data_IF_988937231902
#
_entry.id   IF_988937231902
#
_cell.length_a   1.000
_cell.length_b   1.000
_cell.length_c   1.000
_cell.angle_alpha   90.00
_cell.angle_beta   90.00
_cell.angle_gamma   90.00
#
_symmetry.space_group_name_H-M   'P 1'
#
loop_
_entity.id
_entity.type
_entity.pdbx_description
1 polymer ?
#
# COMPACT_ATOMS: atom_id res chain seq x y z
N UNK A 1 16.33 35.15 -27.55
CA UNK A 1 16.56 33.44 -27.40
C UNK A 1 16.12 33.08 -26.78
N UNK A 2 15.24 32.07 -26.94
CA UNK A 2 14.25 31.86 -26.21
C UNK A 2 14.62 29.84 -26.39
N UNK A 3 14.64 30.03 -25.25
CA UNK A 3 14.70 28.43 -24.47
C UNK A 3 13.43 27.33 -24.61
N UNK A 4 13.23 26.93 -26.00
CA UNK A 4 12.18 25.47 -25.81
C UNK A 4 12.57 24.14 -24.79
N UNK A 5 11.49 24.50 -23.94
CA UNK A 5 11.40 22.99 -23.22
C UNK A 5 10.81 22.02 -23.97
N UNK A 6 11.82 20.87 -24.40
CA UNK A 6 11.08 19.70 -24.92
C UNK A 6 10.33 18.74 -24.22
N UNK A 7 8.80 18.70 -24.35
CA UNK A 7 7.80 17.68 -23.19
C UNK A 7 8.21 16.64 -24.62
N UNK A 8 8.15 15.69 -24.62
CA UNK A 8 8.01 14.68 -25.35
C UNK A 8 7.10 13.79 -24.99
N UNK A 9 5.67 13.73 -25.50
CA UNK A 9 4.71 13.09 -25.62
C UNK A 9 5.29 12.06 -26.19
N UNK A 10 4.88 10.29 -25.55
CA UNK A 10 5.02 9.25 -26.16
C UNK A 10 3.76 9.14 -26.83
N UNK A 11 2.91 9.35 -27.59
CA UNK A 11 1.98 8.89 -28.33
C UNK A 11 1.84 7.72 -29.03
N UNK A 12 1.81 6.01 -28.29
CA UNK A 12 1.57 5.45 -29.21
C UNK A 12 0.57 5.18 -29.53
N UNK A 13 0.67 5.07 -31.11
CA UNK A 13 -0.53 4.90 -32.34
C UNK A 13 -0.79 3.50 -31.96
N UNK A 14 -1.87 3.28 -31.30
CA UNK A 14 -2.62 1.92 -31.75
C UNK A 14 -3.69 1.85 -32.22
N UNK A 15 -3.41 1.43 -34.12
CA UNK A 15 -4.14 0.87 -35.38
C UNK A 15 -5.46 0.00 -34.59
N UNK A 16 -6.49 0.70 -34.67
CA UNK A 16 -7.62 0.45 -34.62
C UNK A 16 -8.46 -1.41 -35.44
N UNK A 17 -7.88 -2.30 -35.17
CA UNK A 17 -8.49 -3.40 -36.01
C UNK A 17 -9.78 -3.39 -35.93
N UNK A 18 -10.26 -2.82 -36.68
CA UNK A 18 -12.45 -3.24 -37.29
C UNK A 18 -12.43 -4.62 -36.58
N UNK A 19 -13.09 -4.90 -35.62
CA UNK A 19 -13.65 -5.91 -35.30
C UNK A 19 -14.83 -6.38 -35.92
N UNK A 20 -14.71 -7.38 -36.86
CA UNK A 20 -16.14 -8.27 -37.54
C UNK A 20 -17.23 -8.85 -36.11
N UNK A 21 -18.50 -8.79 -36.65
CA UNK A 21 -19.62 -9.58 -35.66
C UNK A 21 -19.54 -11.05 -35.39
N UNK A 22 -18.92 -11.08 -34.29
CA UNK A 22 -19.08 -12.30 -34.35
C UNK A 22 -20.59 -13.14 -33.91
N UNK A 23 -21.47 -14.20 -34.52
CA UNK A 23 -22.57 -14.49 -34.19
C UNK A 23 -22.59 -15.12 -32.62
N UNK A 24 -23.32 -15.28 -32.11
CA UNK A 24 -23.31 -16.04 -30.54
C UNK A 24 -23.42 -17.76 -30.91
N UNK A 25 -22.60 -18.43 -30.45
CA UNK A 25 -22.82 -19.68 -30.25
C UNK A 25 -23.56 -19.70 -28.91
N UNK A 26 -24.34 -20.49 -29.54
CA UNK A 26 -25.05 -21.36 -27.54
C UNK A 26 -24.23 -22.14 -27.35
N UNK A 27 -23.14 -21.90 -26.13
CA UNK A 27 -22.43 -22.86 -25.46
C UNK A 27 -24.13 -23.40 -24.12
N UNK A 28 -23.43 -24.53 -25.10
CA UNK A 28 -24.59 -25.30 -23.80
C UNK A 28 -23.57 -25.78 -22.26
N UNK A 29 -24.60 -25.46 -22.02
CA UNK A 29 -24.29 -25.64 -19.95
C UNK A 29 -23.85 -26.88 -19.67
N UNK A 30 -22.46 -27.08 -19.54
CA UNK A 30 -21.90 -28.16 -18.77
C UNK A 30 -22.44 -28.49 -17.21
N UNK A 31 -22.84 -29.53 -17.13
CA UNK A 31 -23.88 -30.20 -15.73
C UNK A 31 -22.80 -29.53 -14.55
N UNK A 32 -22.84 -29.02 -13.53
CA UNK A 32 -22.42 -28.74 -12.15
C UNK A 32 -22.03 -30.52 -11.24
N UNK A 33 -20.63 -30.62 -11.67
CA UNK A 33 -20.69 -31.61 -10.62
C UNK A 33 -21.75 -31.92 -8.98
N UNK A 34 -21.73 -33.28 -8.78
CA UNK A 34 -22.98 -33.15 -7.86
C UNK A 34 -21.75 -32.87 -6.17
N UNK A 35 -23.30 -32.15 -5.79
CA UNK A 35 -23.04 -31.95 -4.40
C UNK A 35 -22.65 -33.08 -3.50
N UNK A 36 -21.13 -33.50 -3.18
CA UNK A 36 -21.18 -34.16 -2.19
C UNK A 36 -21.63 -33.82 -0.46
N UNK A 37 -22.87 -34.74 -0.26
CA UNK A 37 -23.67 -34.64 1.33
C UNK A 37 -22.15 -35.46 2.19
N UNK A 38 -21.81 -34.39 3.10
CA UNK A 38 -20.95 -34.94 4.20
C UNK A 38 -21.85 -36.38 5.33
N UNK A 39 -21.68 -37.20 5.57
CA UNK A 39 -22.51 -38.39 5.88
C UNK A 39 -22.16 -37.75 7.10
N UNK A 40 -23.47 -37.81 8.42
CA UNK A 40 -23.21 -37.75 10.03
C UNK A 40 -22.26 -38.32 10.12
N UNK A 41 -21.60 -37.99 11.59
CA UNK A 41 -20.83 -38.47 12.35
C UNK A 41 -21.44 -39.99 12.60
N UNK A 42 -20.33 -40.96 12.61
CA UNK A 42 -20.52 -42.34 13.81
C UNK A 42 -20.95 -41.75 14.83
N UNK A 43 -21.62 -42.69 15.34
CA UNK A 43 -22.09 -42.77 16.77
C UNK A 43 -21.15 -43.62 17.51
N UNK A 44 -20.91 -42.58 19.10
CA UNK A 44 -20.10 -42.87 19.51
C UNK A 44 -19.33 -44.59 20.25
N UNK A 45 -18.18 -44.70 19.62
CA UNK A 45 -17.61 -46.19 20.15
C UNK A 45 -16.79 -46.29 21.09
N UNK A 46 -17.00 -46.64 21.89
CA UNK A 46 -15.14 -46.98 23.12
C UNK A 46 -14.18 -45.42 23.28
N UNK A 47 -14.09 -45.33 24.56
CA UNK A 47 -12.51 -44.71 24.76
C UNK A 47 -11.61 -45.46 24.28
N UNK A 48 -10.70 -45.67 23.52
CA UNK A 48 -9.11 -46.52 23.54
C UNK A 48 -8.81 -45.59 24.47
N UNK A 49 -7.87 -45.91 25.57
CA UNK A 49 -6.90 -44.90 26.03
C UNK A 49 -5.77 -44.46 25.34
N UNK A 50 -5.49 -43.16 25.57
CA UNK A 50 -4.78 -42.30 24.93
C UNK A 50 -3.02 -43.10 24.18
N UNK A 51 -2.84 -43.53 23.44
CA UNK A 51 -1.74 -43.62 22.85
C UNK A 51 -0.62 -42.68 23.00
N UNK A 52 0.60 -43.19 24.20
CA UNK A 52 1.26 -42.67 24.67
C UNK A 52 2.24 -41.22 23.77
N UNK A 53 1.81 -40.23 23.88
CA UNK A 53 2.80 -38.97 23.38
C UNK A 53 4.07 -39.31 22.33
N UNK A 54 4.09 -38.97 21.16
CA UNK A 54 5.54 -38.99 20.72
C UNK A 54 6.52 -38.63 21.14
N UNK A 55 7.68 -39.24 21.35
CA UNK A 55 8.73 -38.16 22.52
C UNK A 55 8.90 -37.19 21.49
N UNK A 56 9.31 -36.09 22.47
CA UNK A 56 9.96 -35.04 22.36
C UNK A 56 10.85 -34.97 21.13
N UNK A 57 10.98 -34.10 20.19
CA UNK A 57 12.12 -34.43 19.40
C UNK A 57 13.76 -33.86 19.79
N UNK A 58 14.45 -34.71 20.16
CA UNK A 58 15.46 -34.76 20.43
C UNK A 58 16.30 -33.08 19.49
N UNK A 59 16.22 -32.51 20.55
CA UNK A 59 17.07 -31.00 20.15
C UNK A 59 18.72 -31.84 20.20
N UNK A 60 18.97 -32.22 18.79
CA UNK A 60 20.11 -32.59 19.09
C UNK A 60 20.66 -31.11 19.32
N UNK A 61 21.76 -30.62 20.31
CA UNK A 61 22.82 -29.99 20.34
C UNK A 61 24.08 -29.83 19.21
N UNK A 62 24.07 -29.69 18.25
CA UNK A 62 25.21 -29.80 17.68
C UNK A 62 26.23 -28.32 18.32
N UNK A 63 26.84 -29.54 19.05
CA UNK A 63 28.17 -29.53 19.68
C UNK A 63 29.08 -28.89 18.35
N UNK A 64 29.29 -27.81 18.50
CA UNK A 64 30.28 -27.21 17.55
C UNK A 64 31.69 -28.13 17.48
N UNK A 65 32.19 -28.54 16.27
CA UNK A 65 33.70 -29.28 16.12
C UNK A 65 34.29 -28.41 17.21
N UNK A 66 35.63 -29.66 18.19
CA UNK A 66 36.29 -28.91 18.71
C UNK A 66 37.44 -27.95 17.70
N UNK A 67 37.57 -26.99 18.20
CA UNK A 67 38.64 -26.01 17.09
C UNK A 67 39.83 -26.49 16.81
N UNK A 68 39.63 -26.59 15.39
CA UNK A 68 41.20 -26.87 14.34
C UNK A 68 42.43 -26.49 14.97
N UNK A 69 43.07 -27.30 15.54
CA UNK A 69 44.20 -26.75 16.38
C UNK A 69 45.44 -26.31 15.50
N UNK A 70 45.12 -26.43 14.06
CA UNK A 70 46.06 -25.77 12.51
C UNK A 70 45.25 -24.67 11.84
N UNK A 71 44.00 -24.25 12.64
CA UNK A 71 43.50 -23.33 11.79
C UNK A 71 43.91 -22.10 12.06
N UNK A 72 45.03 -21.21 11.31
CA UNK A 72 45.94 -20.23 11.49
C UNK A 72 44.68 -19.21 11.42
N UNK A 73 44.76 -18.46 12.58
CA UNK A 73 44.64 -17.33 13.39
C UNK A 73 44.72 -16.27 12.48
N UNK A 74 42.98 -15.68 12.55
CA UNK A 74 43.31 -14.33 11.63
C UNK A 74 44.09 -13.22 12.56
N UNK A 75 44.49 -12.57 11.18
CA UNK A 75 45.49 -11.39 11.85
C UNK A 75 44.60 -10.41 13.39
N UNK A 76 45.34 -10.16 14.38
CA UNK A 76 44.64 -9.41 15.19
C UNK A 76 43.96 -8.24 14.60
N UNK A 77 45.11 -7.36 13.14
CA UNK A 77 44.48 -6.27 12.92
C UNK A 77 43.16 -6.43 11.71
N UNK A 78 43.23 -7.38 11.49
CA UNK A 78 41.99 -8.02 10.47
C UNK A 78 40.81 -8.55 11.30
N UNK A 79 41.02 -9.17 12.91
CA UNK A 79 39.73 -9.19 13.12
C UNK A 79 39.50 -7.73 13.97
N UNK A 80 39.92 -6.91 14.06
CA UNK A 80 40.08 -5.39 15.09
C UNK A 80 39.22 -4.81 13.49
N UNK A 81 39.11 -5.12 12.53
CA UNK A 81 38.53 -4.36 11.40
C UNK A 81 37.52 -4.96 11.05
N UNK A 82 36.79 -6.25 11.26
CA UNK A 82 35.58 -6.53 11.57
C UNK A 82 34.62 -6.59 12.49
N UNK A 83 35.37 -6.62 14.09
CA UNK A 83 34.75 -5.71 15.45
C UNK A 83 34.61 -4.52 14.90
N UNK A 84 35.35 -3.66 14.46
CA UNK A 84 35.07 -2.14 13.75
C UNK A 84 33.88 -2.17 13.00
N UNK A 85 33.53 -2.86 11.95
CA UNK A 85 32.82 -2.58 11.13
C UNK A 85 30.89 -3.37 11.95
N UNK A 86 31.35 -4.16 12.77
CA UNK A 86 30.28 -4.80 13.76
C UNK A 86 29.85 -3.65 14.32
N UNK A 87 30.55 -2.48 14.83
CA UNK A 87 29.89 -1.87 15.80
C UNK A 87 29.17 -0.33 15.38
N UNK A 88 29.28 -0.57 13.38
CA UNK A 88 28.68 0.79 11.88
C UNK A 88 27.09 0.10 12.80
N UNK A 89 26.76 -1.24 12.95
CA UNK A 89 25.30 -1.18 12.79
C UNK A 89 24.76 -1.41 11.49
N UNK A 90 25.80 -1.58 10.29
CA UNK A 90 25.43 -1.54 9.05
C UNK A 90 25.51 -2.39 8.05
N UNK A 91 24.71 -3.73 8.26
CA UNK A 91 25.07 -4.85 7.34
C UNK A 91 25.54 -4.64 5.93
N UNK A 92 25.54 -3.77 5.11
CA UNK A 92 26.59 -3.57 3.95
C UNK A 92 27.98 -3.20 4.06
N UNK A 93 28.26 -2.50 5.13
CA UNK A 93 29.46 -2.04 5.49
C UNK A 93 30.18 -3.26 6.06
N UNK A 94 29.58 -4.17 6.81
CA UNK A 94 29.89 -5.52 7.53
C UNK A 94 30.12 -6.73 6.09
N UNK A 95 29.39 -6.43 5.50
CA UNK A 95 29.53 -7.59 4.20
C UNK A 95 30.47 -7.39 3.12
N UNK A 96 30.55 -6.33 2.96
CA UNK A 96 32.10 -5.34 2.11
C UNK A 96 33.23 -5.71 2.59
N UNK A 97 33.34 -5.13 4.52
CA UNK A 97 34.89 -5.51 5.38
C UNK A 97 34.90 -7.22 5.35
N UNK A 98 33.70 -8.07 5.33
CA UNK A 98 33.82 -9.48 5.48
C UNK A 98 34.32 -10.14 4.33
N UNK A 99 33.78 -9.76 3.23
CA UNK A 99 34.24 -10.28 1.78
C UNK A 99 35.57 -9.94 1.30
N UNK A 100 35.92 -8.63 1.68
CA UNK A 100 37.94 -7.89 1.63
C UNK A 100 38.14 -8.97 2.14
N UNK A 101 38.08 -8.97 3.52
CA UNK A 101 38.87 -10.05 4.92
C UNK A 101 39.00 -11.29 4.54
N UNK A 102 37.89 -12.21 3.96
CA UNK A 102 38.00 -13.52 3.05
C UNK A 102 38.43 -13.43 2.09
N UNK A 103 39.02 -12.88 0.86
CA UNK A 103 39.79 -12.62 -0.24
C UNK A 103 41.28 -12.43 -0.01
N UNK A 104 41.60 -11.60 1.59
CA UNK A 104 42.90 -11.36 1.63
C UNK A 104 43.35 -12.69 2.28
N UNK A 105 42.57 -13.29 3.65
CA UNK A 105 43.01 -14.08 4.42
C UNK A 105 41.89 -15.97 4.38
N UNK A 106 41.79 -16.38 3.00
CA UNK A 106 41.04 -17.67 2.65
C UNK A 106 40.79 -18.65 4.07
N UNK A 107 42.39 -18.64 4.91
CA UNK A 107 42.94 -19.86 5.95
C UNK A 107 41.83 -18.86 7.34
N UNK A 108 41.44 -17.67 7.14
CA UNK A 108 40.84 -17.66 8.15
C UNK A 108 39.04 -17.78 8.21
N UNK A 109 38.79 -18.39 7.45
CA UNK A 109 37.24 -18.39 6.78
C UNK A 109 36.56 -18.88 8.35
N UNK A 110 36.83 -19.98 8.99
CA UNK A 110 36.11 -20.16 10.33
C UNK A 110 35.94 -18.87 10.84
N UNK A 111 36.62 -18.24 11.56
CA UNK A 111 36.72 -17.51 12.31
C UNK A 111 35.91 -16.50 11.61
N UNK A 112 35.89 -15.81 10.07
CA UNK A 112 35.16 -14.85 9.74
C UNK A 112 33.96 -14.68 10.03
N UNK A 113 33.22 -16.43 9.66
CA UNK A 113 32.28 -16.96 9.42
C UNK A 113 31.83 -16.66 11.29
N UNK A 114 32.33 -17.06 12.07
CA UNK A 114 31.65 -17.12 13.65
C UNK A 114 31.60 -15.41 13.88
N UNK A 115 32.64 -14.46 13.42
CA UNK A 115 32.48 -13.56 13.95
C UNK A 115 30.90 -12.59 12.66
N UNK A 116 31.05 -13.08 12.08
CA UNK A 116 29.36 -13.11 10.84
C UNK A 116 28.14 -13.41 11.50
N UNK A 117 28.69 -14.60 12.28
CA UNK A 117 27.32 -15.35 13.03
C UNK A 117 27.15 -14.68 14.46
N UNK A 118 27.98 -14.40 15.02
CA UNK A 118 27.87 -13.11 16.16
C UNK A 118 27.33 -11.61 15.88
N UNK A 119 28.10 -11.19 14.59
CA UNK A 119 26.99 -10.04 14.05
C UNK A 119 26.16 -10.46 13.84
N UNK A 120 25.40 -11.24 13.12
CA UNK A 120 24.15 -11.50 12.52
C UNK A 120 22.74 -11.71 13.44
N UNK A 121 23.78 -12.35 14.72
CA UNK A 121 23.23 -12.56 16.37
C UNK A 121 22.60 -11.56 17.19
N UNK A 122 23.75 -10.16 17.24
CA UNK A 122 23.80 -9.09 17.56
C UNK A 122 22.56 -8.38 17.08
N UNK A 123 22.92 -8.51 15.53
CA UNK A 123 21.59 -7.71 14.98
C UNK A 123 20.03 -7.84 15.12
N UNK A 124 19.81 -9.27 15.18
CA UNK A 124 18.67 -10.00 15.57
C UNK A 124 18.25 -10.05 17.07
N UNK A 125 18.81 -10.24 17.75
CA UNK A 125 18.85 -9.53 19.56
C UNK A 125 18.33 -7.76 19.68
N UNK A 126 18.63 -6.91 18.68
CA UNK A 126 18.89 -5.52 18.79
C UNK A 126 17.35 -5.71 18.05
N UNK A 127 16.88 -6.02 16.71
CA UNK A 127 15.82 -6.02 16.56
C UNK A 127 14.74 -6.42 16.79
N UNK A 128 15.11 -7.74 17.57
CA UNK A 128 13.93 -8.33 18.19
C UNK A 128 13.46 -7.38 19.75
N UNK A 129 14.38 -6.81 20.58
CA UNK A 129 14.36 -5.50 20.99
C UNK A 129 13.67 -4.66 21.10
N UNK A 130 13.75 -3.77 19.96
CA UNK A 130 13.41 -2.80 18.83
C UNK A 130 11.99 -2.75 18.78
N UNK A 131 11.50 -3.99 18.17
CA UNK A 131 10.36 -4.54 18.11
C UNK A 131 9.39 -4.92 19.73
N UNK A 132 9.75 -5.08 20.38
CA UNK A 132 9.70 -4.97 21.24
C UNK A 132 8.83 -3.81 22.21
N UNK A 133 10.06 -3.37 22.40
CA UNK A 133 10.22 -2.11 22.83
C UNK A 133 9.03 -0.81 22.02
N UNK A 134 9.27 -1.23 20.59
CA UNK A 134 8.12 -0.69 19.74
C UNK A 134 6.31 -1.29 20.17
N UNK A 135 6.46 -2.15 20.33
CA UNK A 135 5.12 -3.08 20.73
C UNK A 135 4.46 -2.53 21.84
N UNK A 136 5.32 -2.74 22.84
CA UNK A 136 5.20 -1.62 24.18
C UNK A 136 4.59 -0.81 24.35
N UNK A 137 5.32 0.28 23.28
CA UNK A 137 4.97 1.57 23.15
C UNK A 137 3.94 1.62 22.46
N UNK A 138 3.13 1.02 21.88
CA UNK A 138 2.20 0.88 20.76
C UNK A 138 0.99 0.40 22.12
N UNK A 139 0.97 -0.78 23.07
CA UNK A 139 0.50 -1.14 23.47
C UNK A 139 -0.12 -0.28 24.59
N UNK A 140 0.75 0.86 25.20
CA UNK A 140 0.08 1.52 26.31
C UNK A 140 -0.19 3.10 25.34
N UNK A 141 -0.31 2.88 24.11
CA UNK A 141 -0.19 4.29 23.64
C UNK A 141 -2.21 4.55 23.72
N UNK A 142 -2.69 5.89 24.39
CA UNK A 142 -3.53 6.29 23.97
C UNK A 142 -4.45 5.75 22.76
N UNK A 143 -6.06 6.40 22.12
CA UNK A 143 -6.43 6.19 21.47
C UNK A 143 -6.30 7.56 20.57
N UNK A 144 -5.65 8.60 21.14
CA UNK A 144 -5.30 9.70 20.63
C UNK A 144 -4.17 10.35 20.49
N UNK A 145 -3.05 8.76 20.98
CA UNK A 145 -1.98 9.22 20.57
C UNK A 145 -1.17 8.71 19.46
N UNK A 146 -0.51 9.38 18.89
CA UNK A 146 0.51 8.31 17.13
C UNK A 146 -0.28 8.61 15.97
N UNK A 147 -0.93 9.69 16.17
CA UNK A 147 -2.09 10.11 14.66
C UNK A 147 -0.71 11.39 13.96
N UNK A 148 -0.71 10.88 12.94
CA UNK A 148 0.15 11.48 11.81
C UNK A 148 -0.36 12.18 10.52
N UNK A 149 -0.74 13.41 10.56
CA UNK A 149 -1.64 14.11 9.61
C UNK A 149 -0.39 14.74 8.43
N UNK A 150 -1.44 15.34 7.97
CA UNK A 150 -1.00 15.99 6.58
C UNK A 150 -2.30 17.35 5.91
N UNK A 151 -2.17 17.92 6.11
CA UNK A 151 -3.00 19.07 5.46
C UNK A 151 -2.21 19.70 3.56
N UNK A 152 -2.86 19.34 2.92
CA UNK A 152 -2.90 19.91 1.52
C UNK A 152 -3.05 21.16 1.16
N UNK A 153 -3.24 22.30 0.58
CA UNK A 153 -3.50 23.23 -0.21
C UNK A 153 -3.41 23.50 -1.40
N UNK A 154 -3.53 23.94 -2.53
CA UNK A 154 -3.34 23.83 -3.56
C UNK A 154 -4.20 24.72 -4.66
N UNK A 155 -3.78 25.27 -5.56
CA UNK A 155 -4.72 26.21 -6.49
C UNK A 155 -4.30 26.81 -7.77
N UNK A 156 -4.78 27.04 -8.42
CA UNK A 156 -4.12 27.79 -10.13
C UNK A 156 -5.17 28.47 -10.66
N UNK A 157 -4.91 29.33 -10.77
CA UNK A 157 -5.58 30.83 -11.63
C UNK A 157 -4.81 31.31 -13.03
N UNK A 158 -5.74 31.39 -14.25
CA UNK A 158 -5.56 31.15 -15.65
C UNK A 158 -6.07 32.45 -15.96
N UNK A 159 -5.95 33.51 -16.27
CA UNK A 159 -6.10 34.58 -16.74
C UNK A 159 -5.66 34.92 -18.35
N UNK A 160 -6.82 34.86 -19.53
CA UNK A 160 -6.37 35.20 -20.78
C UNK A 160 -7.58 34.86 -21.47
N UNK A 161 -7.82 33.98 -23.06
CA UNK A 161 -8.94 34.25 -23.75
C UNK A 161 -10.11 33.21 -22.74
N UNK A 162 -9.45 32.46 -21.71
CA UNK A 162 -10.62 31.39 -20.93
C UNK A 162 -10.12 31.91 -19.23
N UNK A 163 -10.85 32.49 -18.65
CA UNK A 163 -10.17 32.59 -17.36
C UNK A 163 -10.84 31.19 -16.58
N UNK A 164 -10.05 30.95 -15.86
CA UNK A 164 -10.06 29.84 -15.12
C UNK A 164 -9.35 29.46 -13.26
N UNK A 165 -10.06 29.41 -12.17
CA UNK A 165 -9.56 29.85 -11.09
C UNK A 165 -10.06 28.05 -10.50
N UNK A 166 -9.13 26.87 -9.97
CA UNK A 166 -9.29 26.22 -9.17
C UNK A 166 -8.72 26.07 -7.63
N UNK A 167 -9.38 25.76 -6.76
CA UNK A 167 -8.80 25.73 -5.35
C UNK A 167 -9.06 24.26 -5.10
N UNK A 168 -8.27 23.67 -4.37
CA UNK A 168 -8.31 22.32 -3.31
C UNK A 168 -7.66 22.35 -2.33
N UNK A 169 -8.71 21.63 -1.15
CA UNK A 169 -7.88 21.47 0.09
C UNK A 169 -7.65 20.07 0.45
N UNK A 170 -6.85 19.40 0.96
CA UNK A 170 -6.92 17.55 1.70
C UNK A 170 -6.41 17.70 2.86
N UNK A 171 -7.08 16.73 3.60
CA UNK A 171 -6.47 16.72 5.47
C UNK A 171 -6.37 14.92 4.82
N UNK A 172 -4.95 14.46 5.52
CA UNK A 172 -5.26 12.90 6.09
C UNK A 172 -4.51 12.74 6.90
N UNK A 173 -5.42 11.78 7.95
CA UNK A 173 -5.16 11.34 9.22
C UNK A 173 -4.60 9.95 9.22
N UNK A 174 -3.27 9.48 9.90
CA UNK A 174 -3.03 7.69 9.90
C UNK A 174 -2.52 7.59 11.13
N UNK A 175 -3.18 6.23 11.79
CA UNK A 175 -2.84 5.67 12.74
C UNK A 175 -2.40 4.59 12.32
N UNK A 176 -1.03 4.01 12.97
CA UNK A 176 -0.52 3.19 12.71
C UNK A 176 -0.60 2.07 14.15
N UNK A 177 -1.39 1.63 14.81
CA UNK A 177 -1.34 0.68 16.26
C UNK A 177 -0.92 -0.53 16.41
N UNK A 178 -0.76 -1.17 17.38
CA UNK A 178 -0.10 -2.23 17.28
C UNK A 178 -0.43 -3.84 16.73
N UNK A 179 -2.42 -3.94 16.40
CA UNK A 179 -3.27 -4.61 15.61
C UNK A 179 -4.19 -3.98 14.72
N UNK A 180 -4.35 -2.74 14.91
CA UNK A 180 -5.04 -1.66 14.12
C UNK A 180 -4.33 -0.84 13.39
N UNK A 181 -4.86 -0.72 12.67
CA UNK A 181 -4.23 1.15 11.75
C UNK A 181 -5.74 1.50 11.48
N UNK A 182 -5.40 2.92 11.04
CA UNK A 182 -6.76 3.71 10.88
C UNK A 182 -5.83 4.69 9.99
N UNK A 183 -7.22 4.92 8.88
CA UNK A 183 -6.65 5.92 7.65
C UNK A 183 -8.24 6.76 7.84
N UNK A 184 -8.10 7.97 8.13
CA UNK A 184 -9.00 9.13 7.70
C UNK A 184 -8.42 10.32 6.52
N UNK A 185 -9.19 10.37 5.73
CA UNK A 185 -8.96 11.54 4.71
C UNK A 185 -9.99 11.98 4.11
N UNK A 186 -9.86 13.25 3.71
CA UNK A 186 -11.44 14.67 3.62
C UNK A 186 -10.44 15.28 2.16
N UNK A 187 -11.40 15.50 1.33
CA UNK A 187 -10.71 16.32 -0.15
C UNK A 187 -11.57 16.57 -0.72
N UNK A 188 -11.59 18.26 -1.16
CA UNK A 188 -12.93 18.83 -1.47
C UNK A 188 -11.95 19.42 -2.60
N UNK A 189 -12.49 19.76 -3.68
CA UNK A 189 -12.29 20.75 -5.23
C UNK A 189 -13.25 21.48 -5.79
N UNK A 190 -13.08 22.59 -5.52
CA UNK A 190 -13.80 23.34 -6.86
C UNK A 190 -12.98 24.72 -7.78
N UNK A 191 -13.92 24.25 -8.85
CA UNK A 191 -12.96 24.79 -10.08
C UNK A 191 -14.31 25.64 -10.58
N UNK A 192 -13.59 26.86 -11.30
CA UNK A 192 -14.53 27.25 -12.11
C UNK A 192 -13.75 27.73 -13.67
N UNK A 193 -14.42 27.75 -15.08
CA UNK A 193 -13.66 27.84 -16.42
C UNK A 193 -14.26 28.89 -17.27
N UNK A 194 -14.51 29.63 -17.67
CA UNK A 194 -15.11 30.80 -18.27
C UNK A 194 -16.47 31.36 -17.09
N UNK A 195 -16.17 31.59 -16.19
CA UNK A 195 -17.39 31.26 -15.19
C UNK A 195 -18.50 30.24 -14.62
N UNK A 196 -17.84 29.40 -15.44
CA UNK A 196 -18.88 28.56 -15.46
C UNK A 196 -18.57 27.30 -14.30
N UNK A 197 -19.21 26.51 -13.61
CA UNK A 197 -18.82 25.47 -12.27
C UNK A 197 -18.29 24.50 -13.35
N UNK A 198 -16.97 23.93 -13.02
CA UNK A 198 -16.40 22.58 -13.83
C UNK A 198 -15.88 21.90 -12.91
N UNK A 199 -15.57 21.69 -11.40
CA UNK A 199 -15.08 20.78 -10.67
C UNK A 199 -16.16 21.20 -9.47
N UNK A 200 -17.14 20.36 -8.65
CA UNK A 200 -17.46 20.60 -7.02
C UNK A 200 -17.50 19.27 -6.51
N UNK A 201 -16.24 19.15 -6.36
CA UNK A 201 -16.62 18.30 -5.87
C UNK A 201 -15.93 17.86 -4.22
N UNK A 202 -16.33 16.63 -3.49
CA UNK A 202 -16.19 16.91 -2.17
C UNK A 202 -16.26 15.13 -1.63
N UNK A 203 -14.86 14.57 -1.35
CA UNK A 203 -14.43 12.95 -0.54
C UNK A 203 -14.32 13.08 0.71
N UNK A 204 -14.99 11.76 1.58
CA UNK A 204 -14.61 11.82 3.14
C UNK A 204 -14.30 10.37 2.89
N UNK A 205 -13.38 9.81 3.63
CA UNK A 205 -13.34 8.38 4.04
C UNK A 205 -12.67 8.14 4.93
N UNK A 206 -12.83 6.81 5.94
CA UNK A 206 -12.32 6.51 6.24
C UNK A 206 -12.26 4.32 6.56
N UNK A 207 -10.73 4.03 6.75
CA UNK A 207 -10.42 3.02 6.35
C UNK A 207 -10.14 2.47 7.55
N UNK A 208 -10.59 1.57 8.46
CA UNK A 208 -9.74 0.80 9.58
C UNK A 208 -9.19 -0.72 8.62
N UNK A 209 -8.40 -0.97 9.43
CA UNK A 209 -7.65 -1.96 9.46
C UNK A 209 -7.19 -3.05 9.98
N UNK A 210 -7.53 -4.41 10.36
CA UNK A 210 -6.97 -5.15 11.20
C UNK A 210 -5.71 -6.08 10.78
N UNK A 211 -4.74 -5.86 11.26
CA UNK A 211 -3.43 -6.90 11.34
C UNK A 211 -3.57 -8.24 11.75
N UNK A 212 -3.88 -9.92 10.31
CA UNK A 212 -4.26 -10.66 11.08
C UNK A 212 -2.79 -11.26 10.72
N UNK A 213 -2.13 -11.17 10.10
CA UNK A 213 -0.23 -11.71 10.08
C UNK A 213 0.41 -10.19 9.53
N UNK A 214 1.89 -10.22 9.06
CA UNK A 214 2.68 -9.49 8.78
C UNK A 214 2.26 -8.58 7.54
N UNK A 215 2.18 -9.68 6.64
CA UNK A 215 1.47 -8.67 5.41
C UNK A 215 -0.60 -9.15 4.73
N UNK A 216 -1.15 -10.02 5.72
CA UNK A 216 -2.33 -10.64 5.67
C UNK A 216 -3.44 -9.49 6.95
N UNK A 217 -4.13 -8.49 6.21
CA UNK A 217 -5.22 -7.58 7.31
C UNK A 217 -5.93 -7.69 6.53
N UNK A 218 -7.73 -7.63 7.59
CA UNK A 218 -9.51 -7.17 7.37
C UNK A 218 -9.36 -5.88 6.89
N UNK A 219 -9.85 -5.29 6.23
CA UNK A 219 -10.18 -3.50 6.17
C UNK A 219 -11.50 -3.56 5.82
N UNK A 220 -12.39 -2.44 6.49
CA UNK A 220 -13.42 -1.54 6.56
C UNK A 220 -13.16 -0.62 5.79
N UNK A 221 -14.45 0.01 4.83
CA UNK A 221 -14.11 1.45 4.31
C UNK A 221 -15.78 2.09 4.27
N UNK A 222 -15.71 2.98 4.83
CA UNK A 222 -16.58 4.19 4.88
C UNK A 222 -16.53 5.29 4.12
N UNK A 223 -16.87 5.22 2.97
CA UNK A 223 -16.82 6.73 2.28
C UNK A 223 -17.97 7.13 1.71
N UNK A 224 -17.83 8.42 1.42
CA UNK A 224 -18.44 9.29 1.20
C UNK A 224 -18.34 10.51 0.12
N UNK A 225 -18.95 10.31 -0.82
CA UNK A 225 -18.79 11.73 -2.29
C UNK A 225 -19.44 12.39 -2.75
N UNK A 226 -19.36 13.49 -2.75
CA UNK A 226 -20.73 15.01 -3.91
C UNK A 226 -19.70 14.98 -4.58
N UNK A 227 -20.44 15.41 -5.73
CA UNK A 227 -20.16 15.63 -7.20
C UNK A 227 -21.33 16.38 -7.82
N UNK A 228 -21.29 17.79 -8.18
CA UNK A 228 -22.67 18.48 -7.99
C UNK A 228 -22.16 18.93 -10.07
N UNK A 229 -20.85 18.38 -10.43
CA UNK A 229 -21.01 18.56 -11.82
C UNK A 229 -21.80 17.23 -12.70
N UNK A 230 -21.71 16.14 -12.06
CA UNK A 230 -21.86 14.65 -12.05
C UNK A 230 -23.15 14.70 -11.53
N UNK A 231 -23.76 15.29 -10.98
CA UNK A 231 -25.04 15.40 -10.15
C UNK A 231 -25.38 14.61 -9.31
N UNK A 232 -24.70 13.96 -8.92
CA UNK A 232 -24.34 13.45 -7.61
C UNK A 232 -24.45 14.28 -6.30
N UNK A 233 -25.68 14.51 -5.52
CA UNK A 233 -25.83 14.95 -4.95
C UNK A 233 -25.18 14.38 -3.17
N UNK A 234 -24.76 12.63 -3.23
CA UNK A 234 -24.61 12.38 -2.81
C UNK A 234 -24.47 10.81 -2.75
N UNK A 235 -23.29 10.34 -2.53
CA UNK A 235 -22.88 8.68 -2.70
C UNK A 235 -22.23 8.55 -1.52
N UNK A 236 -22.45 7.23 -0.65
CA UNK A 236 -21.97 6.26 0.72
C UNK A 236 -21.96 5.12 -0.10
N UNK A 237 -20.04 4.20 0.40
CA UNK A 237 -19.83 4.07 -0.45
C UNK A 237 -19.55 2.85 1.26
N UNK A 238 -19.61 1.81 1.10
CA UNK A 238 -19.55 0.96 2.46
C UNK A 238 -18.98 0.09 1.94
N UNK A 239 -17.76 -0.97 2.21
CA UNK A 239 -17.03 -2.21 2.06
C UNK A 239 -16.27 -2.72 3.00
N UNK A 240 -15.82 -3.72 2.72
CA UNK A 240 -14.84 -4.66 3.95
C UNK A 240 -14.11 -5.97 3.07
N UNK A 241 -13.18 -6.46 3.33
CA UNK A 241 -12.49 -7.36 2.52
C UNK A 241 -11.04 -7.72 3.26
N UNK A 242 -10.58 -8.26 2.51
CA UNK A 242 -9.08 -8.78 2.97
C UNK A 242 -7.94 -7.93 2.10
N UNK A 243 -6.60 -7.31 2.63
CA UNK A 243 -5.61 -6.82 2.34
C UNK A 243 -4.36 -7.56 1.58
N UNK A 244 -3.85 -7.89 1.17
CA UNK A 244 -2.27 -8.45 1.16
C UNK A 244 -1.50 -7.61 1.06
N UNK A 245 -0.15 -7.05 1.18
CA UNK A 245 0.84 -6.56 1.37
C UNK A 245 1.79 -7.58 0.34
N UNK A 246 1.81 -7.02 -0.84
CA UNK A 246 2.80 -7.82 -1.83
C UNK A 246 4.41 -7.68 -1.84
N UNK A 247 4.35 -6.32 -1.45
CA UNK A 247 5.77 -5.83 -1.21
C UNK A 247 5.82 -5.16 0.08
N UNK A 248 6.84 -5.12 1.14
CA UNK A 248 7.10 -4.39 2.08
C UNK A 248 8.73 -3.85 2.31
N UNK A 249 9.02 -2.86 2.21
CA UNK A 249 10.70 -2.30 2.41
C UNK A 249 10.72 -0.78 2.79
N UNK A 250 11.94 -0.33 3.02
CA UNK A 250 12.16 0.88 3.85
C UNK A 250 11.69 1.72 2.68
N UNK A 251 11.76 1.79 1.66
CA UNK A 251 11.65 2.56 0.26
C UNK A 251 10.37 2.07 -0.31
N UNK A 252 10.02 0.95 -0.67
CA UNK A 252 8.73 0.47 -1.40
C UNK A 252 7.83 -0.39 -0.65
N UNK A 253 6.81 0.31 -0.99
CA UNK A 253 5.55 -0.54 -0.38
C UNK A 253 4.13 -0.81 -1.32
N UNK A 254 3.78 -1.91 -1.55
CA UNK A 254 2.98 -2.32 -2.20
C UNK A 254 1.89 -3.45 -1.87
N UNK A 255 0.51 -2.60 -1.73
CA UNK A 255 -0.35 -3.51 -1.32
C UNK A 255 -1.77 -3.83 -2.08
N UNK A 256 -2.00 -4.77 -1.78
CA UNK A 256 -4.02 -4.92 -2.88
C UNK A 256 -4.54 -5.27 -2.04
N UNK A 257 -5.98 -4.90 -2.33
CA UNK A 257 -7.34 -5.37 -1.75
C UNK A 257 -8.33 -5.53 -2.25
N UNK A 258 -9.17 -6.22 -1.85
CA UNK A 258 -10.31 -6.98 -2.42
C UNK A 258 -11.07 -7.16 -1.07
N UNK A 259 -12.79 -7.18 -2.32
CA UNK A 259 -13.96 -7.32 -0.82
C UNK A 259 -15.47 -7.29 -1.43
N UNK A 260 -16.13 -7.39 -1.32
CA UNK A 260 -17.89 -6.60 -1.23
C UNK A 260 -17.76 -5.64 -1.07
N UNK A 261 -18.45 -4.56 -1.57
CA UNK A 261 -18.69 -3.57 -1.68
C UNK A 261 -21.04 -3.09 -1.48
N UNK A 262 -21.58 -2.25 -1.09
CA UNK A 262 -22.76 -1.63 -0.76
C UNK A 262 -22.17 -0.19 -1.28
N UNK A 263 -22.76 0.58 -2.43
CA UNK A 263 -23.43 1.89 -2.71
C UNK A 263 -24.28 2.57 -2.85
N UNK A 264 -24.96 3.52 -2.31
CA UNK A 264 -25.86 4.23 -2.09
C UNK A 264 -25.53 5.56 -2.99
N UNK A 265 -26.29 5.58 -3.96
CA UNK A 265 -26.30 6.80 -4.67
C UNK A 265 -27.60 7.07 -4.92
N UNK A 266 -27.29 9.21 -4.93
CA UNK A 266 -28.53 9.73 -5.06
C UNK A 266 -28.41 10.90 -5.98
N UNK A 267 -28.36 11.11 -7.15
CA UNK A 267 -28.71 12.07 -7.89
C UNK A 267 -29.22 13.09 -8.18
N UNK A 268 -29.72 13.98 -8.28
CA UNK A 268 -30.06 15.31 -8.61
C UNK A 268 -31.56 15.01 -9.12
N UNK A 269 -32.68 15.17 -8.59
CA UNK A 269 -34.11 15.03 -9.33
C UNK A 269 -33.70 13.24 -9.08
N UNK A 270 -33.28 12.49 -9.09
CA UNK A 270 -33.54 11.28 -9.15
C UNK A 270 -33.70 10.20 -7.27
N UNK A 271 -34.59 9.45 -7.38
CA UNK A 271 -34.38 8.61 -6.62
C UNK A 271 -33.18 7.65 -5.71
N UNK A 272 -33.24 7.75 -4.75
CA UNK A 272 -32.12 6.85 -4.19
C UNK A 272 -31.94 5.34 -4.50
N UNK A 273 -30.70 5.28 -5.40
CA UNK A 273 -30.68 3.61 -5.78
C UNK A 273 -29.39 3.55 -4.71
N UNK A 274 -29.15 1.64 -4.41
CA UNK A 274 -28.57 1.10 -3.69
C UNK A 274 -28.13 -0.18 -4.63
N UNK A 275 -26.96 -0.02 -4.98
CA UNK A 275 -26.28 -1.16 -5.38
C UNK A 275 -25.06 -1.95 -4.68
N UNK A 276 -25.31 -3.36 -5.16
CA UNK A 276 -24.19 -4.02 -4.66
C UNK A 276 -22.51 -4.25 -5.97
N UNK A 277 -21.51 -4.15 -5.38
CA UNK A 277 -20.51 -3.99 -5.90
C UNK A 277 -19.41 -4.45 -5.30
N UNK A 278 -18.53 -5.27 -6.41
CA UNK A 278 -17.51 -5.88 -5.82
C UNK A 278 -15.93 -4.58 -6.21
N UNK A 279 -15.35 -4.58 -5.07
CA UNK A 279 -14.21 -3.76 -4.53
C UNK A 279 -12.95 -4.51 -5.04
N UNK A 280 -12.07 -3.53 -5.87
CA UNK A 280 -10.78 -3.74 -5.68
C UNK A 280 -9.75 -2.44 -5.66
N UNK A 281 -8.74 -2.77 -4.84
CA UNK A 281 -8.18 -1.66 -4.89
C UNK A 281 -6.06 -2.04 -5.06
N UNK A 282 -5.71 -1.05 -5.28
CA UNK A 282 -3.56 -1.13 -5.46
C UNK A 282 -3.31 0.14 -4.17
N UNK A 283 -2.69 0.24 -3.59
CA UNK A 283 -1.52 1.11 -2.78
C UNK A 283 0.03 0.69 -3.30
N UNK A 284 0.29 1.82 -3.47
CA UNK A 284 1.94 1.78 -4.11
C UNK A 284 2.75 3.08 -3.80
N UNK A 285 3.37 2.83 -2.65
CA UNK A 285 4.63 4.06 -1.92
C UNK A 285 5.87 3.67 -2.63
N UNK A 286 6.27 4.19 -3.27
CA UNK A 286 8.14 4.34 -3.27
C UNK A 286 8.89 6.02 -2.73
N UNK A 287 9.90 5.64 -2.07
CA UNK A 287 10.70 6.54 -1.72
C UNK A 287 12.12 6.31 -2.19
N UNK A 288 12.18 7.12 -3.78
CA UNK A 288 13.46 6.59 -3.81
C UNK A 288 14.58 7.16 -3.24
N UNK A 289 14.76 8.27 -2.72
CA UNK A 289 15.37 9.04 -1.61
C UNK A 289 14.21 8.95 -0.47
N UNK A 290 15.16 10.65 0.59
CA UNK A 290 14.35 10.95 1.78
C UNK A 290 14.05 11.99 1.65
N UNK A 291 13.93 12.30 0.28
CA UNK A 291 13.52 14.04 -0.22
C UNK A 291 12.32 13.76 -1.06
N UNK A 292 12.08 12.45 -1.79
CA UNK A 292 11.40 12.20 -2.55
C UNK A 292 10.05 11.01 -2.39
N UNK A 293 8.80 11.34 -2.57
CA UNK A 293 8.18 10.08 -2.69
C UNK A 293 7.10 10.62 -3.43
N UNK A 294 6.51 9.22 -4.11
CA UNK A 294 5.76 8.82 -5.02
C UNK A 294 4.42 8.18 -4.66
N UNK A 295 3.71 8.07 -4.00
CA UNK A 295 2.17 7.64 -3.93
C UNK A 295 1.48 7.13 -5.30
N UNK A 296 0.53 6.29 -5.22
CA UNK A 296 -0.42 5.76 -6.54
C UNK A 296 -1.28 4.97 -5.50
N UNK A 297 -2.57 5.45 -5.13
CA UNK A 297 -3.78 4.79 -4.88
C UNK A 297 -5.06 4.85 -5.83
N UNK A 298 -5.40 3.49 -6.23
CA UNK A 298 -6.07 3.09 -7.30
C UNK A 298 -7.38 2.13 -6.78
N UNK A 299 -8.85 2.26 -7.09
CA UNK A 299 -9.20 1.97 -6.36
C UNK A 299 -10.10 1.09 -7.79
N UNK A 300 -10.84 0.03 -8.20
CA UNK A 300 -12.14 0.15 -9.09
C UNK A 300 -13.38 -1.05 -8.34
N UNK A 301 -14.79 -0.01 -9.05
CA UNK A 301 -15.34 -1.01 -8.45
C UNK A 301 -16.70 -1.16 -9.10
N UNK A 302 -16.92 -2.44 -8.72
CA UNK A 302 -17.52 -3.22 -10.25
C UNK A 302 -18.91 -3.48 -10.04
N UNK A 303 -20.33 -2.70 -10.68
CA UNK A 303 -21.43 -2.98 -9.95
C UNK A 303 -21.82 -4.03 -11.40
N UNK A 304 -23.39 -4.28 -11.53
CA UNK A 304 -23.83 -4.88 -12.27
C UNK A 304 -23.59 -4.58 -13.89
N UNK A 305 -23.91 -3.09 -13.56
CA UNK A 305 -24.46 -2.28 -15.07
C UNK A 305 -23.36 -1.10 -14.98
N UNK A 306 -22.66 -1.22 -13.99
CA UNK A 306 -21.77 0.20 -14.35
C UNK A 306 -20.22 0.10 -13.28
N UNK A 307 -19.24 0.55 -14.06
CA UNK A 307 -17.74 0.73 -13.56
C UNK A 307 -17.31 2.05 -13.14
N UNK A 308 -16.75 1.97 -11.76
CA UNK A 308 -16.06 2.84 -11.34
C UNK A 308 -14.77 2.61 -10.89
N UNK A 309 -13.60 3.59 -11.71
CA UNK A 309 -12.37 3.72 -11.29
C UNK A 309 -11.97 4.99 -10.92
N UNK A 310 -11.26 4.62 -9.86
CA UNK A 310 -10.00 6.33 -9.62
C UNK A 310 -8.88 5.86 -9.06
N UNK A 311 -8.16 6.72 -9.58
CA UNK A 311 -6.96 6.93 -9.53
C UNK A 311 -6.16 8.18 -8.99
N UNK A 312 -5.25 8.21 -7.99
CA UNK A 312 -4.50 9.38 -7.29
C UNK A 312 -3.07 9.02 -7.57
N UNK A 313 -2.16 9.58 -8.26
CA UNK A 313 -1.24 9.65 -8.23
C UNK A 313 -0.24 11.17 -7.76
N UNK A 314 0.53 10.49 -7.03
CA UNK A 314 1.29 12.07 -6.38
C UNK A 314 2.59 11.98 -6.26
N UNK A 315 4.01 12.76 -6.67
CA UNK A 315 4.89 13.08 -6.67
C UNK A 315 4.85 14.48 -5.34
N UNK A 316 5.59 13.83 -4.03
CA UNK A 316 5.75 14.76 -2.91
C UNK A 316 7.13 15.06 -3.19
N UNK A 317 8.10 16.25 -2.69
CA UNK A 317 9.23 16.31 -2.70
C UNK A 317 9.38 17.60 -1.00
N UNK A 318 10.17 17.03 -0.47
CA UNK A 318 10.49 18.05 0.90
C UNK A 318 11.27 19.44 0.08
N UNK A 319 10.61 20.57 1.09
CA UNK A 319 10.76 21.74 0.88
C UNK A 319 11.79 22.31 1.67
N UNK A 320 11.21 22.70 2.63
CA UNK A 320 11.87 22.60 4.31
C UNK A 320 10.93 22.35 5.72
N UNK A 321 11.65 21.84 6.65
CA UNK A 321 11.23 21.29 8.17
C UNK A 321 9.59 20.67 7.31
N UNK A 322 8.46 20.90 7.60
CA UNK A 322 7.26 19.97 7.77
C UNK A 322 7.02 20.21 6.55
N UNK A 323 7.36 20.82 5.56
CA UNK A 323 6.86 21.59 4.89
C UNK A 323 7.31 20.73 3.06
N UNK A 324 5.78 20.50 2.20
CA UNK A 324 6.83 20.04 1.36
C UNK A 324 5.75 20.19 -0.33
N UNK A 325 6.29 20.05 -1.13
CA UNK A 325 5.59 20.51 -2.45
C UNK A 325 4.93 18.89 -3.11
N UNK A 326 3.76 18.82 -3.42
CA UNK A 326 3.26 17.86 -4.20
C UNK A 326 2.47 18.09 -5.20
N UNK A 327 3.08 17.43 -6.20
CA UNK A 327 1.61 17.44 -7.84
C UNK A 327 1.18 16.34 -7.61
N UNK A 328 -0.05 16.22 -7.98
CA UNK A 328 -0.97 14.76 -7.87
C UNK A 328 -1.75 15.22 -9.45
N UNK A 329 -2.07 13.94 -9.53
CA UNK A 329 -2.91 13.82 -10.90
C UNK A 329 -3.83 12.86 -10.47
N UNK A 330 -5.06 13.05 -10.37
CA UNK A 330 -6.10 12.31 -10.40
C UNK A 330 -6.61 11.51 -11.17
N UNK A 331 -7.92 10.61 -11.31
CA UNK A 331 -8.01 10.57 -12.75
C UNK A 331 -9.83 9.61 -11.99
N UNK A 332 -10.99 10.01 -12.31
CA UNK A 332 -11.82 8.85 -12.22
C UNK A 332 -12.78 8.91 -13.21
N UNK A 333 -13.14 7.72 -13.86
CA UNK A 333 -13.78 7.53 -14.57
C UNK A 333 -15.24 6.67 -14.12
N UNK A 334 -16.67 6.52 -14.88
CA UNK A 334 -17.35 6.31 -14.11
C UNK A 334 -18.33 6.44 -15.44
N UNK A 335 -18.94 4.59 -15.83
CA UNK A 335 -19.58 4.25 -16.84
C UNK A 335 -21.24 4.67 -17.06
N UNK A 336 -21.69 4.58 -15.77
CA UNK A 336 -23.12 4.66 -15.86
C UNK A 336 -23.62 6.74 -14.95
N UNK A 337 -23.53 7.46 -15.77
CA UNK A 337 -23.72 8.75 -15.36
C UNK A 337 -25.38 9.26 -16.01
N UNK A 338 -26.46 9.11 -14.68
CA UNK A 338 -27.66 10.09 -16.14
C UNK A 338 -27.49 11.31 -16.87
N UNK A 339 -27.85 11.08 -18.09
CA UNK A 339 -27.57 11.20 -19.24
C UNK A 339 -26.34 12.01 -20.15
N UNK A 340 -25.07 11.40 -19.66
CA UNK A 340 -23.96 11.28 -20.31
C UNK A 340 -24.03 9.44 -20.55
N UNK A 341 -22.91 9.09 -21.51
CA UNK A 341 -22.61 8.48 -22.03
C UNK A 341 -21.72 7.57 -21.07
N UNK A 342 -20.82 8.36 -20.59
CA UNK A 342 -19.48 7.76 -19.98
C UNK A 342 -18.69 9.37 -19.20
N UNK A 343 -18.21 9.33 -18.56
CA UNK A 343 -17.22 10.13 -17.96
C UNK A 343 -16.06 9.75 -17.39
N UNK A 344 -14.88 10.81 -17.96
CA UNK A 344 -13.77 10.50 -17.23
C UNK A 344 -12.84 12.19 -17.53
N UNK A 345 -12.76 12.38 -16.03
CA UNK A 345 -12.27 13.20 -15.50
C UNK A 345 -11.01 13.01 -14.99
N UNK A 346 -9.99 14.71 -15.33
CA UNK A 346 -8.45 14.19 -14.46
C UNK A 346 -8.71 15.53 -14.23
N UNK A 347 -8.27 15.50 -12.39
CA UNK A 347 -7.62 16.78 -12.47
C UNK A 347 -6.10 16.65 -11.80
N UNK A 348 -5.50 17.73 -12.31
CA UNK A 348 -4.21 17.81 -12.20
C UNK A 348 -4.03 18.75 -11.10
N UNK A 349 -3.10 18.77 -9.93
CA UNK A 349 -2.90 19.80 -8.90
C UNK A 349 -1.66 19.85 -8.47
N UNK A 350 -1.45 21.31 -8.17
CA UNK A 350 0.11 21.36 -7.38
C UNK A 350 0.06 22.23 -5.77
N UNK A 351 0.25 21.50 -5.23
CA UNK A 351 -0.11 22.01 -3.45
C UNK A 351 0.92 22.13 -2.62
N UNK A 352 0.87 22.84 -1.56
CA UNK A 352 1.88 22.93 -0.16
C UNK A 352 1.26 21.66 0.28
N UNK A 353 2.23 21.08 1.19
CA UNK A 353 1.48 20.52 2.23
C UNK A 353 2.61 20.26 3.48
N UNK A 354 1.71 20.29 4.37
CA UNK A 354 1.97 20.72 6.05
C UNK A 354 1.82 19.02 6.71
N UNK A 355 2.96 18.62 6.91
CA UNK A 355 2.89 17.27 7.98
C UNK A 355 3.32 17.44 9.43
N UNK A 356 2.37 16.83 10.59
CA UNK A 356 2.75 17.05 11.87
C UNK A 356 2.61 15.44 12.39
#
# INVERSE_FOLDING_TARGET
MPYRALFLCLLSSGTAAVAQPVEPQTAEAEPLPPIIWLAPPPESGSFEAPEAAPPAPMVTLLIPPPPNPNAVALPPAARAVLEQAMKTNDPATFAAVQKATREQYPDGGPQIDALAAKNAAQIAEKQAADARAKAERLAAASFLDNWKGEVSLGGSYTKGVTDAVAVYGAFKLNKDGLRWRHALSARADYAKSAGLLSTDKDTAAYQPQYKLTDRLYAYGLGQFDRDEVLGIRYRFTESAGLGYTLARGSKFNLSVEAGPAARETRYVGQPRDTKAAGRGSINFDWKPNANIELTNQSAVYVESDDTNITSTTAITSKLFGPVKGQLSYNLTYEDDVPGQAKSFDTITAASLVYSF
#
